data_IF_037143470917
#
_entry.id   IF_037143470917
#
_cell.length_a   1.000
_cell.length_b   1.000
_cell.length_c   1.000
_cell.angle_alpha   90.00
_cell.angle_beta   90.00
_cell.angle_gamma   90.00
#
_symmetry.space_group_name_H-M   'P 1'
#
loop_
_entity.id
_entity.type
_entity.pdbx_description
1 polymer ?
#
# COMPACT_ATOMS: atom_id res chain seq x y z
N UNK A 1 0.42 -20.14 16.03
CA UNK A 1 1.93 -19.59 15.65
C UNK A 1 1.60 -19.71 13.78
N UNK A 2 1.05 -18.77 13.64
CA UNK A 2 1.03 -18.25 11.91
C UNK A 2 2.53 -18.38 11.42
N UNK A 3 2.48 -19.44 10.03
CA UNK A 3 3.64 -18.96 8.71
C UNK A 3 3.11 -18.14 7.63
N UNK A 4 4.37 -17.06 7.83
CA UNK A 4 4.16 -16.61 6.47
C UNK A 4 5.67 -16.03 5.41
N UNK A 5 5.32 -15.95 4.63
CA UNK A 5 6.05 -15.90 3.25
C UNK A 5 6.99 -14.03 3.50
N UNK A 6 7.83 -14.11 3.10
CA UNK A 6 8.53 -13.01 3.69
C UNK A 6 9.31 -12.97 1.94
N UNK A 7 9.46 -11.74 1.24
CA UNK A 7 10.24 -11.17 0.10
C UNK A 7 10.92 -10.20 0.51
N UNK A 8 12.51 -10.71 0.92
CA UNK A 8 13.16 -9.49 0.99
C UNK A 8 13.28 -8.00 -0.16
N UNK A 9 13.33 -8.51 -1.55
CA UNK A 9 13.43 -7.67 -2.44
C UNK A 9 14.63 -6.71 -2.91
N UNK A 10 14.45 -5.69 -3.56
CA UNK A 10 15.99 -5.07 -3.62
C UNK A 10 16.42 -3.44 -2.78
N UNK A 11 17.29 -3.19 -3.15
CA UNK A 11 18.08 -1.98 -2.79
C UNK A 11 17.75 -1.82 -1.17
N UNK A 12 17.28 -1.18 -0.93
CA UNK A 12 16.92 -0.71 0.86
C UNK A 12 15.81 -2.31 1.10
N UNK A 13 15.52 -3.20 0.42
CA UNK A 13 14.24 -3.76 0.79
C UNK A 13 15.40 -4.97 1.76
N UNK A 14 16.13 -5.36 1.83
CA UNK A 14 16.72 -6.76 3.23
C UNK A 14 17.18 -5.69 4.15
N UNK A 15 17.64 -4.44 4.04
CA UNK A 15 17.83 -3.83 5.37
C UNK A 15 16.36 -3.58 6.37
N UNK A 16 15.28 -3.00 5.72
CA UNK A 16 13.94 -2.68 6.12
C UNK A 16 13.41 -3.82 6.55
N UNK A 17 13.80 -5.07 5.84
CA UNK A 17 13.10 -6.43 6.24
C UNK A 17 13.88 -6.86 7.80
N UNK A 18 14.94 -6.53 7.10
CA UNK A 18 15.91 -7.10 8.93
C UNK A 18 15.23 -7.13 9.99
N UNK A 19 14.84 -5.01 9.93
CA UNK A 19 14.48 -4.38 10.70
C UNK A 19 13.36 -4.69 11.29
N UNK A 20 12.28 -4.99 10.85
CA UNK A 20 10.66 -5.17 10.82
C UNK A 20 10.82 -6.33 11.23
N UNK A 21 11.00 -7.56 10.89
CA UNK A 21 11.33 -8.84 11.53
C UNK A 21 11.78 -8.56 13.10
N UNK A 22 13.14 -7.73 13.45
CA UNK A 22 13.52 -7.70 14.91
C UNK A 22 12.84 -7.12 15.29
N UNK A 23 11.75 -6.10 15.09
CA UNK A 23 10.61 -5.62 16.15
C UNK A 23 9.68 -6.11 15.61
N UNK A 24 9.30 -6.99 15.14
CA UNK A 24 7.91 -8.41 15.30
C UNK A 24 8.58 -9.11 16.55
N UNK A 25 9.48 -10.03 16.01
CA UNK A 25 9.89 -10.73 17.16
C UNK A 25 10.16 -10.11 18.42
N UNK A 26 10.87 -8.68 18.70
CA UNK A 26 10.61 -8.06 19.89
C UNK A 26 9.59 -7.83 20.85
N UNK A 27 8.59 -7.50 20.05
CA UNK A 27 7.35 -7.51 20.59
C UNK A 27 6.26 -8.03 20.94
N UNK A 28 6.65 -9.69 20.67
CA UNK A 28 6.25 -11.06 20.59
C UNK A 28 5.20 -11.17 19.90
N UNK A 29 5.34 -10.86 18.05
CA UNK A 29 4.22 -11.54 17.50
C UNK A 29 4.47 -12.84 17.30
N UNK A 30 3.40 -13.88 17.24
CA UNK A 30 3.68 -15.22 17.50
C UNK A 30 3.51 -15.65 15.28
N UNK A 31 4.35 -15.42 15.18
CA UNK A 31 4.65 -15.70 13.46
C UNK A 31 6.19 -16.56 13.73
N UNK A 32 5.97 -17.29 12.43
CA UNK A 32 7.23 -17.95 11.73
C UNK A 32 7.42 -17.50 10.11
N UNK A 33 8.42 -17.69 10.01
CA UNK A 33 9.26 -16.75 8.84
C UNK A 33 9.56 -17.32 8.19
N UNK A 34 9.14 -17.48 6.67
CA UNK A 34 10.03 -18.52 5.19
C UNK A 34 10.47 -17.58 4.11
N UNK A 35 12.02 -16.90 4.36
CA UNK A 35 12.28 -16.59 4.08
C UNK A 35 12.68 -16.25 2.27
N UNK A 36 12.27 -15.60 1.63
CA UNK A 36 12.91 -15.36 -0.32
C UNK A 36 13.40 -14.17 -0.15
N UNK A 37 14.72 -14.05 -1.34
CA UNK A 37 15.36 -13.15 -1.90
C UNK A 37 14.83 -13.03 -3.28
N UNK A 38 13.90 -11.74 -3.41
CA UNK A 38 13.66 -11.99 -4.89
C UNK A 38 14.14 -10.93 -5.77
N UNK A 39 13.78 -10.45 -7.16
CA UNK A 39 14.57 -9.12 -7.32
C UNK A 39 15.20 -9.52 -8.54
N UNK A 40 16.43 -8.26 -8.38
CA UNK A 40 17.18 -8.29 -9.82
C UNK A 40 18.32 -9.26 -9.60
N UNK A 41 18.87 -9.17 -8.40
CA UNK A 41 19.79 -9.93 -7.74
C UNK A 41 19.42 -11.61 -8.42
N UNK A 42 18.48 -12.25 -7.92
CA UNK A 42 18.15 -13.32 -7.85
C UNK A 42 17.39 -13.58 -9.43
N UNK A 43 17.45 -12.56 -10.57
CA UNK A 43 17.30 -12.94 -11.91
C UNK A 43 18.76 -12.98 -12.65
N UNK A 44 19.56 -12.12 -12.28
CA UNK A 44 20.98 -12.68 -12.43
C UNK A 44 21.88 -14.10 -12.44
N UNK A 45 21.14 -14.69 -11.33
CA UNK A 45 21.52 -15.96 -11.12
C UNK A 45 20.57 -17.23 -11.83
N UNK A 46 18.69 -17.22 -11.41
CA UNK A 46 18.23 -17.78 -12.44
C UNK A 46 17.66 -17.87 -13.13
N UNK A 47 17.26 -16.39 -13.43
CA UNK A 47 16.46 -16.10 -14.78
C UNK A 47 15.43 -15.99 -14.53
N UNK A 48 14.61 -15.76 -13.53
CA UNK A 48 13.76 -15.52 -12.45
C UNK A 48 13.72 -14.60 -11.34
N UNK A 49 12.93 -13.75 -11.25
CA UNK A 49 12.98 -12.18 -10.02
C UNK A 49 11.78 -13.15 -8.84
N UNK A 50 11.13 -13.81 -9.06
CA UNK A 50 10.49 -14.68 -8.09
C UNK A 50 11.06 -16.14 -8.54
N UNK A 51 11.41 -16.78 -7.55
CA UNK A 51 11.67 -18.57 -7.86
C UNK A 51 10.45 -19.18 -7.39
N UNK A 52 10.16 -20.34 -8.31
CA UNK A 52 9.22 -21.08 -8.26
C UNK A 52 8.80 -21.72 -6.26
N UNK A 53 10.00 -22.40 -5.53
CA UNK A 53 9.76 -21.89 -4.25
C UNK A 53 9.35 -21.24 -3.48
N UNK A 54 9.47 -19.61 -3.86
CA UNK A 54 8.65 -18.47 -3.30
C UNK A 54 7.27 -18.56 -3.51
N UNK A 55 7.15 -18.91 -4.78
CA UNK A 55 5.56 -18.62 -5.36
C UNK A 55 4.99 -19.54 -4.30
N UNK A 56 5.57 -21.26 -4.50
CA UNK A 56 5.14 -22.46 -3.64
C UNK A 56 4.71 -21.82 -1.99
N UNK A 57 5.50 -21.23 -1.33
CA UNK A 57 5.59 -20.79 -0.14
C UNK A 57 4.54 -20.04 0.18
N UNK A 58 4.04 -18.76 -0.84
CA UNK A 58 3.35 -17.68 -0.65
C UNK A 58 1.70 -18.51 -0.98
N UNK A 59 1.58 -19.18 -2.12
CA UNK A 59 0.25 -20.39 -2.27
C UNK A 59 0.40 -21.43 -0.93
N UNK A 60 0.57 -21.56 -0.19
CA UNK A 60 1.03 -22.41 1.15
C UNK A 60 0.40 -21.34 2.38
N UNK A 61 0.98 -20.44 2.25
CA UNK A 61 0.92 -19.90 3.43
C UNK A 61 0.27 -18.78 3.73
N UNK A 62 -0.55 -18.11 2.36
CA UNK A 62 -1.46 -17.05 2.23
C UNK A 62 -1.25 -15.38 2.17
N UNK A 63 -0.23 -15.84 3.01
CA UNK A 63 0.32 -14.16 3.58
C UNK A 63 1.68 -13.94 3.28
N UNK A 64 1.71 -12.62 2.74
CA UNK A 64 2.77 -12.08 2.18
C UNK A 64 3.43 -10.36 2.69
N UNK A 65 4.81 -10.84 3.51
CA UNK A 65 5.21 -9.49 3.78
C UNK A 65 6.37 -9.29 2.59
N UNK A 66 6.22 -8.16 1.91
CA UNK A 66 6.96 -7.78 0.49
C UNK A 66 7.44 -6.84 0.89
N UNK A 67 9.11 -6.25 0.81
CA UNK A 67 9.86 -5.48 0.35
C UNK A 67 9.81 -5.00 -0.80
N UNK A 68 10.42 -3.50 -1.03
CA UNK A 68 10.37 -3.18 -2.62
C UNK A 68 11.46 -4.31 -3.48
N UNK A 69 10.56 -4.43 -4.68
CA UNK A 69 11.06 -4.82 -5.76
C UNK A 69 11.62 -4.09 -6.65
N UNK A 70 12.42 -4.25 -7.74
CA UNK A 70 13.17 -3.14 -8.71
C UNK A 70 12.00 -3.84 -10.03
N UNK A 71 11.36 -3.15 -10.70
CA UNK A 71 11.02 -3.35 -12.12
C UNK A 71 11.77 -3.10 -13.41
N UNK A 72 12.65 -3.70 -14.14
CA UNK A 72 13.61 -3.00 -14.39
C UNK A 72 12.93 -2.12 -16.02
N UNK A 73 13.23 -0.74 -16.49
CA UNK A 73 12.94 0.13 -17.28
C UNK A 73 13.16 -0.65 -18.86
N UNK A 74 12.28 -1.98 -19.77
CA UNK A 74 12.54 -1.94 -20.85
C UNK A 74 11.51 -2.75 -21.25
N UNK A 75 11.73 -2.91 -22.77
CA UNK A 75 10.85 -3.65 -23.56
C UNK A 75 10.25 -5.12 -22.99
N UNK A 76 9.42 -5.56 -22.63
CA UNK A 76 9.39 -7.07 -21.87
C UNK A 76 8.86 -7.62 -20.71
N UNK A 77 8.87 -6.77 -20.01
CA UNK A 77 8.63 -7.20 -18.37
C UNK A 77 7.47 -6.25 -18.24
N UNK A 78 6.42 -7.25 -17.85
CA UNK A 78 5.34 -6.58 -16.68
C UNK A 78 5.71 -6.35 -15.60
N UNK A 79 5.06 -5.16 -14.63
CA UNK A 79 5.85 -5.18 -13.41
C UNK A 79 5.27 -6.24 -12.32
N UNK A 80 6.74 -6.58 -11.70
CA UNK A 80 6.15 -8.25 -10.90
C UNK A 80 5.19 -7.72 -9.66
N UNK A 81 5.28 -6.48 -9.25
CA UNK A 81 3.79 -6.23 -8.74
C UNK A 81 1.81 -6.74 -8.86
N UNK A 82 2.47 -6.11 -10.49
CA UNK A 82 1.21 -6.82 -11.10
C UNK A 82 0.94 -7.85 -11.46
N UNK A 83 1.93 -8.32 -11.80
CA UNK A 83 1.99 -10.04 -11.82
C UNK A 83 1.70 -10.73 -10.48
N UNK A 84 2.23 -10.51 -9.32
CA UNK A 84 1.50 -10.53 -8.15
C UNK A 84 0.14 -10.62 -8.12
N UNK A 85 -0.26 -9.41 -8.17
CA UNK A 85 -1.62 -8.58 -8.03
C UNK A 85 -2.78 -9.43 -8.86
N UNK A 86 -2.32 -9.71 -9.93
CA UNK A 86 -3.42 -10.38 -10.87
C UNK A 86 -2.63 -12.06 -10.68
N UNK A 87 -1.74 -12.42 -10.41
CA UNK A 87 -1.77 -14.09 -10.39
C UNK A 87 -2.61 -14.21 -8.67
N UNK A 88 -2.47 -13.43 -7.68
CA UNK A 88 -3.42 -14.06 -6.78
C UNK A 88 -4.69 -13.41 -6.57
N UNK A 89 -5.40 -12.44 -7.62
CA UNK A 89 -6.24 -11.87 -7.73
C UNK A 89 -6.20 -11.11 -6.40
N UNK A 90 -5.33 -9.76 -5.99
CA UNK A 90 -5.58 -8.79 -5.00
C UNK A 90 -5.98 -7.84 -5.70
N UNK A 91 -7.39 -7.74 -5.19
CA UNK A 91 -8.44 -6.43 -5.64
C UNK A 91 -8.48 -5.55 -5.48
N UNK A 92 -8.10 -5.56 -4.14
CA UNK A 92 -7.84 -4.33 -3.02
C UNK A 92 -6.71 -3.96 -2.63
N UNK A 93 -6.29 -2.74 -2.58
CA UNK A 93 -5.25 -2.11 -2.34
C UNK A 93 -5.74 -1.33 -1.52
N UNK A 94 -5.29 -0.80 -0.20
CA UNK A 94 -5.62 -0.35 0.98
C UNK A 94 -4.93 0.44 1.51
N UNK A 95 -4.41 1.67 1.42
CA UNK A 95 -3.44 2.77 1.65
C UNK A 95 -4.09 3.94 2.93
N UNK A 96 -4.15 3.53 4.40
CA UNK A 96 -4.22 4.69 5.18
C UNK A 96 -3.13 5.42 5.47
N UNK A 97 -3.75 6.90 5.33
CA UNK A 97 -2.49 7.83 5.33
C UNK A 97 -3.13 8.50 6.44
N UNK A 98 -2.38 8.55 7.45
CA UNK A 98 -2.70 9.34 8.94
C UNK A 98 -1.48 10.34 9.14
N UNK A 99 -1.80 11.56 9.11
CA UNK A 99 -0.75 12.14 9.65
C UNK A 99 -0.11 11.93 11.13
N UNK A 100 1.45 12.30 11.47
CA UNK A 100 1.34 11.87 13.10
C UNK A 100 1.98 13.90 13.39
N UNK A 101 1.22 13.93 14.47
CA UNK A 101 1.54 15.74 15.11
C UNK A 101 3.09 15.55 15.12
N UNK A 102 4.35 14.48 15.16
CA UNK A 102 5.43 14.29 15.73
C UNK A 102 6.12 14.59 14.39
N UNK A 103 5.74 14.59 13.37
CA UNK A 103 6.24 14.34 11.95
C UNK A 103 6.29 15.85 11.24
N UNK A 104 6.99 16.92 11.51
CA UNK A 104 6.67 18.06 10.33
C UNK A 104 5.94 18.21 8.91
N UNK A 105 4.80 18.44 8.71
CA UNK A 105 3.90 18.98 7.68
C UNK A 105 3.53 19.79 7.14
N UNK A 106 2.84 20.15 6.33
CA UNK A 106 2.49 21.44 6.08
C UNK A 106 0.61 21.26 6.38
N UNK A 107 0.47 19.68 6.57
CA UNK A 107 -1.17 19.19 6.97
C UNK A 107 -1.42 18.56 8.53
N UNK A 108 -1.72 19.24 9.32
CA UNK A 108 -2.47 18.56 10.53
C UNK A 108 -3.64 17.73 9.90
N UNK A 109 -3.82 16.98 11.39
CA UNK A 109 -5.35 16.14 10.94
C UNK A 109 -5.39 15.17 10.03
N UNK A 110 -5.01 15.02 8.98
CA UNK A 110 -4.95 14.00 8.11
C UNK A 110 -5.41 12.95 8.32
N UNK A 111 -6.54 12.18 7.81
CA UNK A 111 -6.45 10.49 8.94
C UNK A 111 -7.45 10.18 7.29
N UNK A 112 -7.00 10.19 6.42
CA UNK A 112 -7.55 9.69 4.61
C UNK A 112 -7.34 7.87 4.21
N UNK A 113 -8.27 7.18 4.39
CA UNK A 113 -7.87 5.47 4.32
C UNK A 113 -8.57 5.54 2.18
N UNK A 114 -7.08 5.38 1.56
CA UNK A 114 -7.71 5.29 -0.08
C UNK A 114 -8.15 3.51 -0.09
N UNK A 115 -9.16 3.31 -0.56
CA UNK A 115 -9.22 1.79 -1.47
C UNK A 115 -9.46 2.05 -3.13
N UNK A 116 -8.04 1.84 -3.34
CA UNK A 116 -8.18 1.37 -4.72
C UNK A 116 -8.10 -0.26 -5.35
N UNK A 117 -8.77 -0.35 -6.39
CA UNK A 117 -9.40 -0.99 -7.17
C UNK A 117 -7.60 -1.95 -7.99
N UNK A 118 -7.47 -2.94 -7.93
CA UNK A 118 -5.88 -2.84 -8.03
C UNK A 118 -6.20 -4.44 -9.51
N UNK A 119 -6.52 -4.77 -10.09
CA UNK A 119 -6.65 -5.67 -11.02
C UNK A 119 -6.80 -5.18 -12.55
N UNK A 120 -7.76 -3.87 -12.21
CA UNK A 120 -8.15 -3.81 -13.91
C UNK A 120 -7.42 -2.37 -14.62
N UNK A 121 -8.17 -1.33 -15.28
CA UNK A 121 -8.37 -0.40 -15.59
C UNK A 121 -7.08 0.05 -16.59
N UNK A 122 -6.77 0.99 -16.76
CA UNK A 122 -5.28 0.70 -17.35
C UNK A 122 -3.80 -0.22 -16.89
N UNK A 123 -3.86 -0.63 -16.12
CA UNK A 123 -2.84 -1.78 -15.49
C UNK A 123 -3.15 -3.30 -15.88
N UNK A 124 -4.19 -3.19 -16.77
CA UNK A 124 -4.05 -4.55 -17.81
C UNK A 124 -2.95 -4.52 -18.80
N UNK A 125 -2.57 -3.41 -19.41
CA UNK A 125 -1.23 -3.41 -20.01
C UNK A 125 -1.89 -3.38 -21.80
N UNK A 126 -3.19 -3.50 -22.04
CA UNK A 126 -3.57 -3.41 -23.11
C UNK A 126 -3.80 -2.27 -23.93
N UNK A 127 -2.70 -2.19 -25.18
CA UNK A 127 -2.31 -1.65 -25.67
C UNK A 127 -2.25 -1.87 -27.28
N UNK A 128 -2.76 -1.22 -28.52
CA UNK A 128 -2.40 -1.46 -29.64
C UNK A 128 -2.32 -0.24 -30.76
N UNK A 129 -0.82 -0.86 -31.24
CA UNK A 129 -0.35 0.23 -32.02
C UNK A 129 -1.55 0.44 -33.32
N UNK A 130 -2.14 1.21 -33.68
CA UNK A 130 -3.27 1.56 -34.68
C UNK A 130 -1.88 1.92 -35.92
N UNK A 131 -1.13 2.76 -36.22
CA UNK A 131 -0.33 2.87 -37.08
C UNK A 131 1.18 4.05 -36.81
N UNK A 132 2.26 4.27 -36.97
CA UNK A 132 2.89 4.09 -36.98
C UNK A 132 3.51 5.73 -35.86
N UNK A 133 2.16 5.93 -35.69
CA UNK A 133 1.92 7.73 -34.82
C UNK A 133 1.39 7.57 -33.56
N UNK A 134 0.06 6.51 -33.60
CA UNK A 134 -1.24 6.27 -33.42
C UNK A 134 -1.23 4.70 -32.16
N UNK A 135 -1.12 5.43 -30.93
CA UNK A 135 -1.56 3.61 -29.75
C UNK A 135 -2.89 4.37 -29.50
N UNK A 136 -3.10 3.43 -29.04
CA UNK A 136 -4.71 3.29 -27.99
C UNK A 136 -4.28 2.33 -26.92
N UNK A 137 -4.86 2.55 -25.64
CA UNK A 137 -4.46 2.09 -24.40
C UNK A 137 -6.13 1.91 -23.85
N UNK A 138 -5.90 0.67 -23.51
CA UNK A 138 -7.67 0.58 -23.24
C UNK A 138 -7.48 0.53 -21.62
N UNK A 139 -8.43 1.20 -20.69
CA UNK A 139 -9.47 1.40 -19.89
C UNK A 139 -10.19 0.18 -20.06
N UNK A 140 -10.09 -0.70 -18.43
CA UNK A 140 -10.99 -1.36 -18.40
C UNK A 140 -11.47 -1.60 -17.30
N UNK A 141 -12.96 -1.42 -17.02
CA UNK A 141 -13.87 -1.52 -15.93
C UNK A 141 -15.11 -2.25 -15.71
N UNK A 142 -15.02 -3.58 -15.31
CA UNK A 142 -15.73 -4.37 -15.09
C UNK A 142 -16.80 -4.63 -13.87
N UNK A 143 -18.38 -4.43 -14.00
CA UNK A 143 -19.27 -4.72 -12.70
C UNK A 143 -18.38 -5.89 -11.75
N UNK A 144 -17.90 -6.79 -11.73
CA UNK A 144 -17.39 -7.46 -11.08
C UNK A 144 -16.34 -6.75 -9.94
N UNK A 145 -14.82 -5.88 -10.54
CA UNK A 145 -14.16 -5.89 -9.98
C UNK A 145 -14.39 -4.73 -9.09
N UNK A 146 -15.39 -3.39 -9.92
CA UNK A 146 -16.01 -2.27 -9.41
C UNK A 146 -17.40 -2.48 -7.88
N UNK A 147 -17.47 -3.46 -8.20
CA UNK A 147 -18.79 -4.03 -7.34
C UNK A 147 -17.80 -4.71 -5.89
N UNK A 148 -17.05 -5.42 -5.69
CA UNK A 148 -16.33 -5.98 -4.90
C UNK A 148 -15.61 -4.73 -3.97
N UNK A 149 -14.56 -3.91 -4.98
CA UNK A 149 -13.98 -3.18 -4.57
C UNK A 149 -14.66 -2.15 -3.19
N UNK A 150 -15.96 -0.98 -3.86
CA UNK A 150 -16.80 -0.35 -3.62
C UNK A 150 -17.20 -0.67 -2.16
N UNK A 151 -18.00 -2.16 -2.31
CA UNK A 151 -18.38 -3.12 -1.20
C UNK A 151 -17.64 -2.93 -0.14
N UNK A 152 -16.39 -3.32 -0.40
CA UNK A 152 -14.81 -3.72 0.73
C UNK A 152 -15.23 -1.95 1.25
N UNK A 153 -14.63 -0.94 0.64
CA UNK A 153 -14.76 0.42 1.28
C UNK A 153 -16.22 0.90 1.80
N UNK A 154 -17.29 0.13 1.86
CA UNK A 154 -18.31 0.34 2.78
C UNK A 154 -18.15 -0.36 4.04
N UNK A 155 -17.67 -1.50 3.88
CA UNK A 155 -17.82 -2.70 4.70
C UNK A 155 -16.94 -2.03 5.73
N UNK A 156 -15.52 -1.83 5.26
CA UNK A 156 -14.56 -1.26 5.81
C UNK A 156 -14.90 -0.09 6.91
N UNK A 157 -15.51 1.36 5.69
CA UNK A 157 -16.03 2.33 6.92
C UNK A 157 -17.07 1.96 8.44
N UNK A 158 -18.19 0.85 7.66
CA UNK A 158 -18.74 0.16 9.02
C UNK A 158 -17.85 -0.36 10.00
N UNK A 159 -17.00 -1.46 9.55
CA UNK A 159 -16.03 -2.04 10.68
C UNK A 159 -15.21 -0.77 11.39
N UNK A 160 -14.70 0.32 10.81
CA UNK A 160 -13.75 0.97 11.32
C UNK A 160 -14.64 2.60 11.94
N UNK A 161 -16.22 2.48 11.87
CA UNK A 161 -16.50 3.33 12.66
C UNK A 161 -16.44 4.77 11.95
N UNK A 162 -15.93 4.65 10.39
CA UNK A 162 -15.41 5.88 9.48
C UNK A 162 -17.24 6.11 9.54
N UNK A 163 -17.07 7.82 8.46
CA UNK A 163 -18.17 8.54 8.86
C UNK A 163 -18.72 8.77 7.05
N UNK A 164 -17.76 8.97 6.02
CA UNK A 164 -17.92 9.43 5.14
C UNK A 164 -16.74 8.32 4.12
N UNK A 165 -17.76 8.09 2.77
CA UNK A 165 -17.06 7.03 1.81
C UNK A 165 -17.18 8.24 0.47
N UNK A 166 -15.80 8.50 -0.33
CA UNK A 166 -15.95 9.37 -1.31
C UNK A 166 -15.67 8.60 -2.61
N UNK A 167 -16.58 8.32 -3.41
CA UNK A 167 -16.05 7.76 -5.05
C UNK A 167 -15.41 8.83 -5.93
N UNK A 168 -14.09 8.78 -6.60
CA UNK A 168 -13.04 9.50 -7.05
C UNK A 168 -13.05 8.80 -8.66
N UNK A 169 -14.00 9.50 -9.65
CA UNK A 169 -13.77 9.28 -11.05
C UNK A 169 -13.79 10.45 -11.89
N UNK A 170 -13.55 9.95 -13.15
CA UNK A 170 -14.31 10.87 -14.25
C UNK A 170 -15.00 10.67 -15.02
N UNK A 171 -16.14 10.57 -14.89
CA UNK A 171 -17.37 10.15 -15.61
C UNK A 171 -17.72 11.22 -16.56
N UNK A 172 -17.63 12.53 -16.09
CA UNK A 172 -17.49 13.76 -17.14
C UNK A 172 -17.38 13.48 -17.90
N UNK A 173 -16.13 12.82 -18.56
CA UNK A 173 -15.55 12.70 -19.56
C UNK A 173 -15.84 11.27 -20.18
N UNK A 174 -15.19 10.17 -19.07
CA UNK A 174 -15.04 8.78 -19.62
C UNK A 174 -16.68 7.96 -19.01
N UNK A 175 -17.73 8.83 -19.69
CA UNK A 175 -19.04 8.42 -19.19
C UNK A 175 -19.51 7.38 -19.28
N UNK A 176 -18.90 6.20 -19.96
CA UNK A 176 -19.22 4.36 -20.19
C UNK A 176 -18.23 3.82 -19.46
N UNK A 177 -17.30 3.85 -18.78
CA UNK A 177 -16.30 3.09 -17.78
C UNK A 177 -16.17 3.68 -16.76
N UNK A 178 -16.04 4.73 -16.39
CA UNK A 178 -16.09 5.41 -14.96
C UNK A 178 -17.80 5.61 -14.90
N UNK A 179 -18.37 6.10 -15.54
CA UNK A 179 -19.54 5.90 -15.32
C UNK A 179 -20.50 4.61 -14.84
N UNK A 180 -19.88 3.55 -14.79
CA UNK A 180 -20.25 2.31 -14.64
C UNK A 180 -19.82 2.29 -13.25
N UNK A 181 -19.07 2.88 -12.60
CA UNK A 181 -18.21 2.53 -11.76
C UNK A 181 -18.66 3.66 -10.77
N UNK A 182 -19.14 4.94 -11.28
CA UNK A 182 -20.06 5.65 -10.23
C UNK A 182 -21.42 4.90 -10.13
N UNK A 183 -22.15 4.60 -11.15
CA UNK A 183 -23.74 4.34 -11.18
C UNK A 183 -23.38 2.80 -9.94
N UNK A 184 -22.75 1.73 -9.60
CA UNK A 184 -22.23 0.71 -8.74
C UNK A 184 -22.15 1.04 -7.65
N UNK A 185 -21.46 2.42 -7.48
CA UNK A 185 -21.43 2.81 -6.28
C UNK A 185 -22.67 3.88 -5.62
N UNK A 186 -23.40 4.63 -6.32
CA UNK A 186 -24.58 5.13 -6.36
C UNK A 186 -25.92 3.70 -5.65
N UNK A 187 -25.89 2.75 -6.51
CA UNK A 187 -26.31 1.89 -6.07
C UNK A 187 -25.97 1.09 -4.75
N UNK A 188 -24.82 0.51 -4.87
CA UNK A 188 -24.35 -0.05 -3.07
C UNK A 188 -24.60 1.45 -2.24
N UNK A 189 -24.37 2.64 -2.24
CA UNK A 189 -24.42 3.48 -1.37
C UNK A 189 -25.97 3.47 -0.80
N UNK A 190 -27.35 2.85 -1.20
CA UNK A 190 -28.42 2.61 -0.67
C UNK A 190 -28.55 1.73 0.23
N UNK A 191 -27.50 0.99 0.39
CA UNK A 191 -27.60 0.02 1.16
C UNK A 191 -26.66 0.16 2.48
N UNK A 192 -26.08 1.41 2.94
CA UNK A 192 -25.21 2.15 3.68
C UNK A 192 -25.77 3.28 4.11
N UNK A 193 -27.09 3.67 4.55
CA UNK A 193 -27.80 4.70 4.79
C UNK A 193 -26.83 5.63 5.97
N UNK A 194 -26.32 4.75 6.89
CA UNK A 194 -25.29 5.53 7.78
C UNK A 194 -23.89 5.94 7.55
N UNK A 195 -23.97 6.15 5.82
CA UNK A 195 -22.76 6.31 5.75
C UNK A 195 -22.83 7.31 4.66
N UNK A 196 -21.89 8.54 4.82
CA UNK A 196 -22.11 9.71 4.29
C UNK A 196 -21.75 9.24 2.68
N UNK A 197 -22.39 9.00 1.76
CA UNK A 197 -21.68 8.87 0.28
C UNK A 197 -22.42 9.55 -0.43
N UNK A 198 -20.66 10.23 -1.08
CA UNK A 198 -20.40 11.57 -1.81
C UNK A 198 -19.23 10.55 -3.54
N UNK A 199 -19.67 11.98 -4.25
CA UNK A 199 -18.56 11.57 -5.54
C UNK A 199 -17.62 12.59 -5.98
N UNK A 200 -16.46 12.89 -6.71
CA UNK A 200 -16.06 13.68 -6.22
C UNK A 200 -15.00 13.31 -8.33
N UNK A 201 -14.85 14.36 -8.92
CA UNK A 201 -14.02 14.27 -10.30
C UNK A 201 -12.50 14.44 -9.90
N UNK A 202 -11.78 13.27 -10.45
CA UNK A 202 -10.45 13.03 -9.83
C UNK A 202 -9.69 14.52 -9.39
N UNK A 203 -9.30 15.52 -10.67
CA UNK A 203 -8.99 16.66 -10.62
C UNK A 203 -9.17 17.59 -9.50
N UNK A 204 -10.73 17.60 -9.16
CA UNK A 204 -10.60 18.16 -8.39
C UNK A 204 -10.49 17.42 -7.11
N UNK A 205 -10.62 16.11 -6.82
CA UNK A 205 -10.00 15.25 -6.02
C UNK A 205 -8.71 15.64 -5.69
N UNK A 206 -7.87 15.91 -6.60
CA UNK A 206 -6.73 16.35 -6.02
C UNK A 206 -6.14 17.63 -5.42
N UNK A 207 -6.83 18.77 -6.41
CA UNK A 207 -7.11 20.30 -5.60
C UNK A 207 -7.76 20.29 -3.84
N UNK A 208 -8.91 19.40 -4.39
CA UNK A 208 -9.37 19.19 -2.68
C UNK A 208 -8.82 18.86 -1.51
N UNK A 209 -7.56 17.78 -1.72
CA UNK A 209 -6.96 16.98 -0.88
C UNK A 209 -5.47 18.01 -0.83
N UNK A 210 -5.21 18.88 -1.18
CA UNK A 210 -3.87 19.97 -0.86
C UNK A 210 -4.82 21.33 -0.29
N UNK A 211 -6.29 21.64 -0.71
CA UNK A 211 -6.82 22.87 -0.03
C UNK A 211 -7.40 21.91 1.66
N UNK A 212 -7.85 21.18 1.44
CA UNK A 212 -9.43 20.95 2.52
C UNK A 212 -9.12 19.01 2.45
N UNK A 213 -7.52 18.79 3.31
CA UNK A 213 -7.74 17.17 3.43
C UNK A 213 -8.57 16.35 4.53
N UNK A 214 -8.63 17.19 5.66
CA UNK A 214 -9.85 16.98 6.20
C UNK A 214 -11.12 17.01 6.10
N UNK A 215 -11.39 17.03 4.91
CA UNK A 215 -12.96 16.82 4.48
C UNK A 215 -13.02 15.16 3.72
N UNK A 216 -12.07 13.91 3.89
CA UNK A 216 -11.79 12.90 3.40
C UNK A 216 -11.67 11.95 4.58
N UNK A 217 -12.74 11.14 4.46
CA UNK A 217 -12.41 9.97 5.10
C UNK A 217 -12.25 8.90 4.46
N UNK A 218 -12.55 8.08 4.09
CA UNK A 218 -12.29 6.54 3.09
C UNK A 218 -12.71 7.48 1.72
N UNK A 219 -12.03 7.09 0.99
CA UNK A 219 -11.90 7.14 -0.89
C UNK A 219 -12.28 5.96 -1.47
N UNK A 220 -12.83 5.80 -2.12
CA UNK A 220 -12.77 4.29 -2.97
C UNK A 220 -12.84 4.99 -4.84
N UNK A 221 -11.52 4.18 -5.70
CA UNK A 221 -11.60 4.57 -7.15
C UNK A 221 -10.69 3.50 -7.68
N UNK A 222 -11.02 3.71 -9.08
CA UNK A 222 -10.44 2.67 -10.21
C UNK A 222 -8.88 2.75 -10.04
N UNK A 223 -8.08 2.07 -10.27
CA UNK A 223 -6.79 1.88 -10.13
C UNK A 223 -5.73 2.94 -10.30
N UNK A 224 -5.39 3.37 -11.76
CA UNK A 224 -4.74 4.49 -11.95
C UNK A 224 -4.85 5.75 -11.35
N UNK A 225 -6.17 6.05 -10.90
CA UNK A 225 -6.54 7.28 -9.64
C UNK A 225 -6.25 6.85 -8.81
N UNK A 226 -6.39 5.45 -8.42
CA UNK A 226 -5.81 5.55 -6.82
C UNK A 226 -4.33 4.86 -6.50
N UNK A 227 -3.78 4.98 -7.74
CA UNK A 227 -2.06 5.05 -7.36
C UNK A 227 -1.60 6.55 -7.72
N UNK A 228 -2.03 7.41 -8.27
CA UNK A 228 -1.79 8.66 -8.26
C UNK A 228 -2.04 9.60 -6.74
N UNK A 229 -3.79 9.17 -6.24
CA UNK A 229 -4.39 10.02 -5.49
C UNK A 229 -3.54 9.60 -4.09
N UNK A 230 -2.94 8.10 -4.04
CA UNK A 230 -2.47 7.88 -2.64
C UNK A 230 -1.21 8.20 -2.46
N UNK A 231 -0.20 8.20 -3.54
CA UNK A 231 1.14 8.88 -3.52
C UNK A 231 0.67 10.68 -3.31
N UNK A 232 -0.40 11.29 -3.50
CA UNK A 232 -0.86 12.46 -3.01
C UNK A 232 -0.89 12.44 -1.84
N UNK A 233 -1.72 11.60 -0.85
CA UNK A 233 -1.93 11.87 0.03
C UNK A 233 -0.48 11.15 1.26
N UNK A 234 0.23 9.95 0.94
CA UNK A 234 1.44 10.16 1.37
C UNK A 234 1.91 11.22 1.36
N UNK A 235 2.02 12.23 0.64
CA UNK A 235 2.69 13.88 0.10
C UNK A 235 2.56 14.58 1.64
N UNK A 236 0.87 14.28 2.13
CA UNK A 236 0.56 15.31 3.07
C UNK A 236 0.48 14.76 4.26
N UNK A 237 1.63 13.67 4.54
CA UNK A 237 1.70 12.94 5.86
C UNK A 237 3.03 13.00 5.99
N UNK A 238 3.94 13.52 5.14
CA UNK A 238 5.13 13.51 5.50
C UNK A 238 6.12 12.65 4.14
N UNK A 239 5.01 12.00 3.26
CA UNK A 239 5.84 11.13 2.67
C UNK A 239 5.75 9.65 2.45
N UNK A 240 6.55 8.75 1.06
CA UNK A 240 6.33 7.60 1.27
C UNK A 240 6.73 6.63 2.28
N UNK A 241 8.30 7.38 3.12
CA UNK A 241 8.47 5.99 4.19
C UNK A 241 7.48 6.23 5.18
N UNK A 242 6.64 6.85 5.72
CA UNK A 242 5.26 6.37 6.41
C UNK A 242 3.61 5.98 6.32
N UNK A 243 3.64 5.57 4.54
CA UNK A 243 2.65 5.11 3.68
C UNK A 243 2.38 3.82 4.32
N UNK A 244 1.70 2.52 4.88
CA UNK A 244 1.72 1.23 5.12
C UNK A 244 0.59 1.06 3.85
N UNK A 245 0.47 -0.08 2.92
CA UNK A 245 -0.27 -0.57 2.61
C UNK A 245 -0.45 -1.97 2.23
N UNK A 246 -1.55 -2.70 2.28
CA UNK A 246 -1.94 -3.84 2.02
C UNK A 246 -2.37 -4.19 0.68
N UNK A 247 -2.40 -5.18 0.20
CA UNK A 247 -3.23 -5.61 -1.23
C UNK A 247 -3.72 -6.89 -0.70
N UNK A 248 -5.37 -7.30 -1.01
CA UNK A 248 -5.88 -8.14 -0.28
C UNK A 248 -6.53 -8.88 -1.59
N UNK A 249 -6.83 -10.04 -1.79
CA UNK A 249 -8.05 -10.91 -2.28
C UNK A 249 -9.12 -11.56 -1.11
N UNK A 250 -9.47 -12.94 -1.88
CA UNK A 250 -10.53 -13.61 -1.25
C UNK A 250 -9.85 -14.70 -0.56
N UNK A 251 -8.40 -14.93 -0.91
CA UNK A 251 -7.80 -16.00 -0.36
C UNK A 251 -6.19 -15.69 -0.11
N UNK A 252 -5.78 -14.14 -0.26
CA UNK A 252 -4.38 -13.81 -0.70
C UNK A 252 -4.33 -12.30 0.16
N UNK A 253 -3.42 -12.32 0.89
CA UNK A 253 -2.94 -10.85 1.38
C UNK A 253 -1.36 -11.03 1.20
N UNK A 254 -1.29 -9.43 0.96
CA UNK A 254 0.32 -9.11 0.73
C UNK A 254 0.56 -7.59 1.00
N UNK A 255 1.26 -7.57 2.22
CA UNK A 255 1.62 -5.84 3.02
C UNK A 255 3.17 -5.62 2.73
N UNK A 256 3.12 -4.61 1.84
CA UNK A 256 4.04 -4.21 1.42
C UNK A 256 4.48 -2.53 1.90
N UNK A 257 5.50 -2.02 1.87
CA UNK A 257 5.56 -0.39 1.81
C UNK A 257 5.74 -0.32 0.29
N UNK A 258 4.89 1.19 0.25
CA UNK A 258 4.71 1.85 -1.13
C UNK A 258 5.95 2.81 -2.14
N UNK A 259 6.60 2.96 -0.98
CA UNK A 259 8.23 3.54 -1.85
C UNK A 259 8.57 2.45 -2.55
N UNK A 260 9.47 2.43 -3.59
CA UNK A 260 10.72 1.87 -4.54
C UNK A 260 11.73 1.59 -3.80
N UNK A 261 12.76 0.72 -4.27
CA UNK A 261 13.48 0.16 -3.73
C UNK A 261 14.64 0.87 -3.67
N UNK A 262 14.79 2.34 -4.16
CA UNK A 262 16.05 3.46 -3.26
C UNK A 262 17.33 3.56 -3.21
N UNK A 263 17.59 3.03 -4.71
CA UNK A 263 19.02 1.92 -5.25
C UNK A 263 20.05 3.22 -4.69
N UNK A 264 19.99 4.66 -4.71
CA UNK A 264 20.67 5.56 -4.13
C UNK A 264 21.73 5.52 -2.53
N UNK A 265 20.50 5.01 -2.06
CA UNK A 265 20.81 4.86 0.03
C UNK A 265 20.59 3.06 0.17
N UNK A 266 20.45 2.47 -1.34
CA UNK A 266 21.10 0.74 -0.69
C UNK A 266 22.34 0.73 -0.34
N UNK A 267 22.28 -0.07 0.77
CA UNK A 267 23.74 -0.04 1.51
C UNK A 267 23.97 1.02 2.38
N UNK A 268 23.62 2.06 2.64
CA UNK A 268 23.99 3.11 3.05
C UNK A 268 23.43 2.69 4.89
N UNK A 269 22.66 1.83 5.21
CA UNK A 269 22.31 1.71 6.45
C UNK A 269 21.33 3.03 7.16
N UNK A 270 20.54 3.82 6.73
CA UNK A 270 19.86 4.86 6.52
C UNK A 270 18.34 4.63 6.08
N UNK A 271 17.77 3.86 5.57
CA UNK A 271 16.57 3.36 5.50
C UNK A 271 15.11 3.40 6.20
N UNK A 272 14.34 4.56 6.26
CA UNK A 272 13.43 4.41 7.20
C UNK A 272 12.11 3.21 7.01
N UNK A 273 12.22 2.21 8.15
CA UNK A 273 11.49 0.85 8.02
C UNK A 273 10.25 1.22 8.46
N UNK A 274 9.53 2.25 8.58
CA UNK A 274 7.89 3.06 9.24
C UNK A 274 6.98 2.42 8.31
N UNK A 275 7.08 2.38 7.39
CA UNK A 275 6.57 1.92 6.13
C UNK A 275 6.10 0.72 5.82
N UNK A 276 7.01 -0.16 5.94
CA UNK A 276 6.97 -1.62 6.07
C UNK A 276 6.40 -2.25 7.16
N UNK A 277 6.97 -1.76 8.30
CA UNK A 277 6.58 -2.09 9.60
C UNK A 277 5.21 -1.69 9.57
N UNK A 278 4.51 -0.86 9.54
CA UNK A 278 3.23 -0.34 9.67
C UNK A 278 2.21 -1.05 8.61
N UNK A 279 2.85 -1.85 7.73
CA UNK A 279 2.11 -3.19 6.33
C UNK A 279 1.79 -4.01 7.66
N UNK A 280 3.23 -4.69 8.60
CA UNK A 280 3.33 -5.71 9.19
C UNK A 280 2.62 -5.47 10.39
N UNK A 281 2.37 -4.34 10.99
CA UNK A 281 0.75 -4.31 11.44
C UNK A 281 -0.28 -4.50 11.04
N UNK A 282 -0.59 -3.83 9.77
CA UNK A 282 -2.00 -4.07 8.96
C UNK A 282 -1.58 -5.90 9.02
N UNK A 283 -0.94 -6.62 8.87
CA UNK A 283 -0.89 -7.51 9.02
C UNK A 283 -1.25 -8.14 10.26
N UNK A 284 -0.82 -7.80 10.93
CA UNK A 284 -1.26 -8.30 12.62
C UNK A 284 -2.54 -7.93 12.58
N UNK A 285 -3.07 -7.05 12.15
CA UNK A 285 -4.27 -6.49 13.01
C UNK A 285 -5.42 -7.85 12.14
N UNK A 286 -5.08 -8.47 11.18
CA UNK A 286 -5.86 -9.47 10.11
C UNK A 286 -5.42 -10.76 10.84
N UNK A 287 -4.38 -10.75 11.00
CA UNK A 287 -4.16 -12.07 11.74
C UNK A 287 -4.93 -11.99 13.78
N UNK A 288 -5.38 -11.04 14.19
CA UNK A 288 -6.40 -10.98 15.14
C UNK A 288 -4.88 -11.05 15.92
N UNK A 289 -3.91 -10.26 16.05
CA UNK A 289 -2.88 -9.71 16.75
C UNK A 289 -2.53 -8.56 17.30
N UNK A 290 -4.15 -7.40 17.71
CA UNK A 290 -4.26 -6.43 17.98
C UNK A 290 -3.54 -5.53 18.79
N UNK A 291 -3.26 -6.42 20.31
CA UNK A 291 -2.31 -5.95 21.35
C UNK A 291 -1.15 -5.66 21.12
N UNK A 292 -0.14 -6.79 19.61
CA UNK A 292 1.43 -6.71 19.30
C UNK A 292 1.19 -5.26 18.59
N UNK A 293 0.07 -5.49 17.67
CA UNK A 293 0.13 -4.24 16.53
C UNK A 293 -0.11 -2.86 17.17
N UNK A 294 -0.81 -3.09 18.32
CA UNK A 294 -0.96 -1.58 18.93
C UNK A 294 0.12 -1.13 20.11
N UNK A 295 1.01 -2.71 20.18
CA UNK A 295 2.18 -1.92 21.02
C UNK A 295 3.44 -1.26 19.60
N UNK A 296 3.45 -1.97 19.15
CA UNK A 296 3.98 -1.58 17.87
C UNK A 296 4.11 -0.21 17.77
N UNK A 297 2.80 0.18 17.48
CA UNK A 297 2.37 1.29 16.98
C UNK A 297 2.64 2.52 17.98
N UNK A 298 2.44 2.35 19.19
CA UNK A 298 2.74 3.13 20.25
C UNK A 298 4.62 3.18 20.53
N UNK A 299 5.40 2.40 20.06
CA UNK A 299 6.26 2.13 20.54
C UNK A 299 6.95 3.25 19.58
N UNK A 300 6.39 3.25 18.03
CA UNK A 300 6.92 3.74 16.94
C UNK A 300 6.52 5.42 17.21
N UNK A 301 5.25 5.43 17.99
CA UNK A 301 4.85 6.85 17.98
C UNK A 301 5.95 7.42 18.86
N UNK A 302 5.88 7.46 19.81
CA UNK A 302 7.07 7.48 20.91
C UNK A 302 8.23 7.61 20.91
N UNK A 303 8.83 7.17 19.43
CA UNK A 303 10.43 7.67 18.99
C UNK A 303 10.42 9.05 17.91
N UNK A 304 9.06 9.08 17.37
CA UNK A 304 8.25 10.30 16.90
C UNK A 304 8.44 11.49 17.74
N UNK A 305 7.83 11.08 19.16
CA UNK A 305 7.64 12.03 19.88
C UNK A 305 8.92 12.56 20.42
N UNK A 306 10.00 11.51 20.56
CA UNK A 306 11.20 11.74 21.55
C UNK A 306 11.83 12.93 20.71
N UNK A 307 11.89 12.72 19.11
CA UNK A 307 12.95 13.16 17.96
C UNK A 307 14.11 13.10 18.31
N UNK A 308 14.96 11.79 19.18
CA UNK A 308 16.37 12.10 19.25
C UNK A 308 17.02 11.19 18.62
N UNK A 309 15.87 10.18 17.64
CA UNK A 309 16.58 8.85 16.68
C UNK A 309 15.40 8.66 15.94
N UNK A 310 15.63 9.90 15.10
CA UNK A 310 14.95 9.55 13.40
C UNK A 310 16.10 9.52 11.87
N UNK A 311 15.39 9.01 11.38
CA UNK A 311 16.14 8.44 10.27
C UNK A 311 16.74 9.79 9.09
N UNK A 312 17.09 9.86 7.85
CA UNK A 312 17.43 11.49 7.34
C UNK A 312 16.80 11.65 6.78
N UNK A 313 15.29 11.26 6.39
CA UNK A 313 13.67 10.87 5.56
C UNK A 313 13.22 12.17 6.77
N UNK A 314 13.16 11.76 7.89
CA UNK A 314 12.65 12.67 9.00
C UNK A 314 13.48 13.41 9.44
N UNK A 315 14.51 14.11 8.67
CA UNK A 315 15.28 14.94 9.47
C UNK A 315 16.41 15.03 10.57
N UNK A 316 16.29 13.64 10.80
CA UNK A 316 17.53 12.92 11.75
C UNK A 316 18.71 12.79 11.24
N UNK A 317 19.23 11.85 11.64
CA UNK A 317 20.83 11.64 11.53
C UNK A 317 21.02 9.93 11.74
N UNK A 318 19.96 9.22 12.77
CA UNK A 318 19.91 7.64 13.03
C UNK A 318 20.43 6.87 11.70
N UNK A 319 21.11 5.85 12.26
CA UNK A 319 20.93 4.86 10.91
C UNK A 319 19.53 4.42 11.06
N UNK A 320 19.22 3.20 10.38
CA UNK A 320 18.10 2.11 10.37
C UNK A 320 18.44 1.33 11.38
N UNK A 321 19.57 0.90 12.06
CA UNK A 321 19.45 0.05 13.21
C UNK A 321 19.19 0.48 14.45
N UNK A 322 20.37 2.37 14.41
CA UNK A 322 19.37 2.47 16.00
C UNK A 322 17.90 2.92 16.22
N UNK A 323 17.52 3.34 14.69
CA UNK A 323 16.00 3.36 14.94
C UNK A 323 15.37 2.25 15.29
N UNK A 324 15.67 1.51 14.48
CA UNK A 324 14.74 -0.24 15.42
C UNK A 324 15.21 -0.40 16.84
N UNK A 325 16.39 -0.15 16.87
CA UNK A 325 16.41 -0.29 18.72
C UNK A 325 15.97 0.66 19.29
N UNK A 326 15.84 1.81 19.08
CA UNK A 326 14.86 2.90 19.84
C UNK A 326 13.71 2.19 20.11
N UNK A 327 12.91 1.73 18.44
CA UNK A 327 11.22 1.97 18.71
C UNK A 327 11.47 0.28 19.71
N UNK A 328 11.99 -0.95 19.82
CA UNK A 328 12.14 -1.84 20.12
C UNK A 328 12.21 -1.41 22.24
N UNK A 329 12.88 -1.17 22.09
CA UNK A 329 13.65 -0.06 23.59
C UNK A 329 12.14 0.52 23.77
N UNK A 330 11.23 1.21 23.33
CA UNK A 330 9.85 1.49 23.57
C UNK A 330 8.68 0.14 23.41
N UNK A 331 9.33 -0.50 23.33
CA UNK A 331 8.19 -1.47 23.74
C UNK A 331 7.68 -2.41 25.21
#
# INVERSE_FOLDING_TARGET
MTTITVFKGDGIGPEITDAVIKVLNAAGADLEYEFFNVGAKVYEETKEYITEKAFESYEKNKILLKSPITTPVGKGFRSLNVTLRNKYDLWANIRPAKSNPCIPTRFENVDIVTFRENTEDLYVGKEEQIDENTVYAYKIITKKASTRIIKAAFEYCVKHNRKKLTCVHKANILKMSDGLFLHIFEDIAKDYPQIEANSLIVDNTCMQLVMHPEQFDVMVMPNLYGDIVSDLTSGLIGGLGLLPSCNKGDEYAMYEAVHGSAPDIAGKHIANPSALLLSACMMLDDLHQDVVSSKIRKALNKVFEEHSVLTPDLGGNATTEQFTDEIIKNL
#
